data_IF_214613079032
#
_entry.id   IF_214613079032
#
_cell.length_a   1.000
_cell.length_b   1.000
_cell.length_c   1.000
_cell.angle_alpha   90.00
_cell.angle_beta   90.00
_cell.angle_gamma   90.00
#
_symmetry.space_group_name_H-M   'P 1'
#
loop_
_entity.id
_entity.type
_entity.pdbx_description
1 polymer ?
#
# COMPACT_ATOMS: atom_id res chain seq x y z
N UNK A 1 7.35 29.86 -5.68
CA UNK A 1 6.57 29.65 -6.12
C UNK A 1 6.05 31.43 -6.02
N UNK A 2 5.38 32.18 -6.97
CA UNK A 2 4.67 32.87 -6.99
C UNK A 2 3.07 33.01 -7.09
N UNK A 3 2.59 33.32 -5.92
CA UNK A 3 0.90 33.10 -5.97
C UNK A 3 0.45 34.60 -5.65
N UNK A 4 -0.94 34.64 -6.40
CA UNK A 4 -1.61 36.01 -6.38
C UNK A 4 -1.89 36.33 -4.88
N UNK A 5 -2.09 36.12 -3.81
CA UNK A 5 -2.70 36.13 -2.68
C UNK A 5 -1.81 34.91 -1.72
N UNK A 6 -0.96 35.73 -1.08
CA UNK A 6 -0.23 35.08 -0.21
C UNK A 6 -0.61 35.16 1.66
N UNK A 7 -1.74 36.10 1.67
CA UNK A 7 -2.36 35.98 2.94
C UNK A 7 -4.20 35.32 2.87
N UNK A 8 -4.45 34.36 1.56
CA UNK A 8 -5.35 33.45 1.45
C UNK A 8 -5.24 32.39 1.26
N UNK A 9 -4.24 31.55 1.29
CA UNK A 9 -3.66 30.50 1.01
C UNK A 9 -4.23 29.38 2.09
N UNK A 10 -4.32 27.93 0.89
CA UNK A 10 -4.60 26.64 1.81
C UNK A 10 -3.78 25.91 0.40
N UNK A 11 -3.47 24.49 1.14
CA UNK A 11 -3.22 23.34 0.61
C UNK A 11 -4.20 22.31 0.86
N UNK A 12 -4.35 21.41 -0.25
CA UNK A 12 -4.53 19.91 -0.03
C UNK A 12 -3.39 19.13 -0.61
N UNK A 13 -3.43 17.56 -0.17
CA UNK A 13 -2.59 16.72 -0.89
C UNK A 13 -3.11 15.66 -1.80
N UNK A 14 -2.69 14.78 -2.39
CA UNK A 14 -3.78 13.88 -2.96
C UNK A 14 -3.39 12.86 -1.78
N UNK A 15 -4.69 11.68 -1.73
CA UNK A 15 -4.16 10.75 -1.10
C UNK A 15 -3.32 9.43 -0.89
N UNK A 16 -2.90 9.70 -1.87
CA UNK A 16 -1.95 8.90 -2.06
C UNK A 16 -0.44 8.95 -2.25
N UNK A 17 0.04 10.17 -1.77
CA UNK A 17 1.38 10.64 -1.58
C UNK A 17 2.33 9.87 -0.65
N UNK A 18 3.70 9.96 -0.97
CA UNK A 18 4.25 9.67 0.22
C UNK A 18 4.36 10.46 1.57
N UNK A 19 3.75 9.97 2.65
CA UNK A 19 3.55 10.81 4.00
C UNK A 19 4.59 12.09 4.15
N UNK A 20 6.57 10.93 4.46
CA UNK A 20 7.72 12.23 4.51
C UNK A 20 7.71 12.85 3.21
N UNK A 21 7.62 12.95 2.06
CA UNK A 21 7.84 14.02 1.07
C UNK A 21 6.56 14.82 1.18
N UNK A 22 5.67 14.28 1.36
CA UNK A 22 4.25 15.60 1.69
C UNK A 22 4.89 16.48 2.92
N UNK A 23 5.60 15.43 4.10
CA UNK A 23 5.68 16.44 5.37
C UNK A 23 6.98 17.64 5.07
N UNK A 24 7.68 16.99 4.34
CA UNK A 24 9.06 18.14 3.82
C UNK A 24 8.23 19.39 2.84
N UNK A 25 7.08 18.78 2.05
CA UNK A 25 6.94 20.04 1.13
C UNK A 25 5.89 21.50 1.79
N UNK A 26 4.89 20.78 3.24
CA UNK A 26 4.42 21.45 4.07
C UNK A 26 5.01 22.26 4.74
N UNK A 27 6.56 21.58 5.63
CA UNK A 27 7.56 22.34 6.48
C UNK A 27 7.96 23.36 5.57
N UNK A 28 8.33 23.42 4.02
CA UNK A 28 8.88 24.34 3.45
C UNK A 28 7.82 25.53 2.76
N UNK A 29 6.05 24.79 2.52
CA UNK A 29 5.40 25.50 2.52
C UNK A 29 5.17 27.11 3.42
N UNK A 30 4.63 26.11 4.58
CA UNK A 30 4.37 26.94 6.29
C UNK A 30 5.46 28.01 6.36
N UNK A 31 6.89 26.90 6.10
CA UNK A 31 8.04 28.36 6.26
C UNK A 31 7.98 29.53 5.06
N UNK A 32 7.33 29.60 4.19
CA UNK A 32 7.00 30.28 2.72
C UNK A 32 6.01 31.33 3.02
N UNK A 33 5.33 30.79 3.39
CA UNK A 33 3.65 30.99 3.78
C UNK A 33 3.05 31.02 5.27
N UNK A 34 3.36 31.45 6.17
CA UNK A 34 3.18 31.75 7.93
C UNK A 34 1.90 31.24 8.29
N UNK A 35 1.06 32.30 7.04
CA UNK A 35 -0.87 32.35 7.48
C UNK A 35 -1.62 31.44 6.33
N UNK A 36 -0.56 30.36 5.80
CA UNK A 36 -1.47 29.28 5.15
C UNK A 36 -2.23 28.51 6.16
N UNK A 37 -3.50 28.58 5.59
CA UNK A 37 -4.50 27.19 5.99
C UNK A 37 -4.67 25.81 5.73
N UNK A 38 -3.97 25.60 6.99
CA UNK A 38 -4.12 23.71 6.78
C UNK A 38 -5.35 22.96 6.26
N UNK A 39 -5.48 21.70 5.65
CA UNK A 39 -6.64 20.93 5.67
C UNK A 39 -7.26 20.64 6.56
N UNK A 40 -8.54 20.50 6.89
CA UNK A 40 -9.28 20.39 8.26
C UNK A 40 -9.22 18.86 8.40
N UNK A 41 -8.83 17.99 7.69
CA UNK A 41 -8.18 16.82 8.51
C UNK A 41 -6.92 16.24 7.50
N UNK A 42 -5.99 15.37 7.94
CA UNK A 42 -5.57 14.44 6.97
C UNK A 42 -5.66 14.08 5.59
N UNK A 43 -4.85 14.57 4.81
CA UNK A 43 -5.21 14.60 3.57
C UNK A 43 -4.92 13.43 2.91
N UNK A 44 -4.13 12.31 3.17
CA UNK A 44 -3.30 11.30 3.11
C UNK A 44 -4.39 10.10 3.51
N UNK A 45 -4.64 9.05 3.06
CA UNK A 45 -5.97 8.33 3.60
C UNK A 45 -5.06 7.72 4.84
N UNK A 46 -5.64 7.41 5.86
CA UNK A 46 -5.18 5.99 6.68
C UNK A 46 -5.06 4.69 6.62
N UNK A 47 -5.38 4.14 5.08
CA UNK A 47 -5.03 3.07 4.71
C UNK A 47 -3.62 3.29 3.75
N UNK A 48 -3.27 4.63 3.09
CA UNK A 48 -2.31 4.44 2.84
C UNK A 48 -0.94 4.78 3.57
N UNK A 49 -1.45 5.68 4.65
CA UNK A 49 -0.26 5.82 6.11
C UNK A 49 0.19 4.67 6.64
N UNK A 50 -1.02 3.93 7.08
CA UNK A 50 -0.81 2.17 7.77
C UNK A 50 0.16 1.45 6.78
N UNK A 51 0.09 1.22 5.64
CA UNK A 51 0.62 0.33 4.24
C UNK A 51 2.35 0.61 4.61
N UNK A 52 2.20 2.65 3.93
CA UNK A 52 3.38 3.31 4.09
C UNK A 52 4.41 2.71 5.54
N UNK A 53 4.07 3.21 6.57
CA UNK A 53 4.33 2.15 8.06
C UNK A 53 4.87 0.94 8.10
N UNK A 54 3.80 -0.22 7.80
CA UNK A 54 3.83 -1.29 7.57
C UNK A 54 5.48 -1.62 6.72
N UNK A 55 5.31 -0.85 5.40
CA UNK A 55 6.75 -1.00 4.60
C UNK A 55 8.01 -0.19 4.94
N UNK A 56 7.97 0.43 5.46
CA UNK A 56 9.09 1.14 6.62
C UNK A 56 9.25 0.43 7.33
N UNK A 57 8.70 -0.19 8.32
CA UNK A 57 8.84 -1.38 9.41
C UNK A 57 9.91 -2.68 9.29
N UNK A 58 8.69 -2.66 7.92
CA UNK A 58 9.55 -4.24 7.28
C UNK A 58 10.45 -4.51 6.05
N UNK A 59 10.93 -2.95 5.86
CA UNK A 59 12.07 -2.42 4.64
C UNK A 59 13.59 -2.60 5.23
N UNK A 60 14.22 -2.94 6.67
CA UNK A 60 15.27 -2.72 6.86
C UNK A 60 15.78 -4.15 7.07
N UNK A 61 16.54 -4.55 6.22
CA UNK A 61 17.22 -5.94 6.44
C UNK A 61 17.28 -6.69 4.64
N UNK A 62 15.68 -6.16 4.60
CA UNK A 62 14.92 -7.18 3.23
C UNK A 62 15.61 -7.22 2.58
N UNK A 63 16.23 -8.59 1.62
CA UNK A 63 16.92 -8.95 0.44
C UNK A 63 16.02 -8.40 -0.75
N UNK A 64 14.41 -8.74 -1.35
CA UNK A 64 13.74 -8.56 -2.11
C UNK A 64 12.21 -7.89 -1.09
N UNK A 65 11.83 -6.86 -1.32
CA UNK A 65 10.37 -6.33 -0.98
C UNK A 65 9.70 -6.32 -2.37
N UNK A 66 8.38 -7.54 -2.29
CA UNK A 66 7.71 -7.90 -2.96
C UNK A 66 6.07 -6.75 -2.35
N UNK A 67 5.46 -5.92 -3.41
CA UNK A 67 4.67 -4.95 -3.75
C UNK A 67 3.48 -5.59 -4.57
N UNK A 68 2.50 -6.34 -3.69
CA UNK A 68 1.04 -6.41 -4.51
C UNK A 68 0.45 -4.98 -5.21
N UNK A 69 -0.11 -5.11 -6.62
CA UNK A 69 -0.53 -4.18 -6.64
C UNK A 69 -0.69 -3.79 -8.40
N UNK A 70 -1.28 -2.83 -8.87
CA UNK A 70 -1.38 -2.42 -10.17
C UNK A 70 -0.50 -1.45 -10.43
N UNK A 71 0.00 -1.36 -12.07
CA UNK A 71 1.10 -0.53 -12.23
C UNK A 71 0.32 0.92 -12.37
N UNK A 72 -0.86 0.74 -12.98
CA UNK A 72 -1.28 2.09 -13.18
C UNK A 72 -1.84 2.53 -11.37
N UNK A 73 -1.83 2.00 -9.91
CA UNK A 73 -2.07 2.32 -9.08
C UNK A 73 -0.96 3.02 -8.72
N UNK A 74 -1.07 4.72 -7.55
CA UNK A 74 -0.11 5.64 -7.34
C UNK A 74 0.22 4.82 -5.87
N UNK A 75 -0.98 4.13 -5.11
CA UNK A 75 -0.71 3.87 -3.89
C UNK A 75 0.36 2.70 -3.88
N UNK A 76 0.53 1.66 -4.91
CA UNK A 76 1.24 0.37 -5.07
C UNK A 76 2.69 0.57 -5.39
N UNK A 77 2.84 1.86 -6.35
CA UNK A 77 3.79 1.99 -6.94
C UNK A 77 4.59 3.12 -5.76
N UNK A 78 4.31 3.33 -4.75
CA UNK A 78 4.91 4.81 -3.88
C UNK A 78 5.08 4.01 -2.75
N UNK A 79 4.82 2.37 -1.80
CA UNK A 79 5.27 1.35 -1.58
C UNK A 79 6.14 0.94 -1.97
N UNK A 80 6.44 0.45 -2.95
CA UNK A 80 7.73 0.23 -3.91
C UNK A 80 8.82 1.47 -3.81
N UNK A 81 8.71 2.79 -3.95
CA UNK A 81 9.53 3.54 -3.94
C UNK A 81 10.11 3.70 -2.05
N UNK A 82 8.93 3.98 -1.23
CA UNK A 82 8.71 3.65 0.24
C UNK A 82 9.89 2.14 0.96
N UNK A 83 9.73 1.05 0.24
CA UNK A 83 10.44 0.34 0.62
C UNK A 83 11.56 0.35 0.23
N UNK A 84 11.90 0.48 -0.89
CA UNK A 84 13.93 1.28 -1.36
C UNK A 84 13.85 2.21 -0.83
N UNK A 85 13.65 3.18 -0.36
CA UNK A 85 14.21 4.22 0.22
C UNK A 85 14.36 3.78 2.06
N UNK A 86 13.85 2.86 2.59
CA UNK A 86 13.75 2.70 4.03
C UNK A 86 14.58 1.54 4.31
N UNK A 87 15.76 1.02 3.22
CA UNK A 87 16.67 -0.04 3.32
C UNK A 87 16.37 -1.48 2.83
N UNK A 88 15.63 -1.89 2.40
CA UNK A 88 15.11 -2.77 1.36
C UNK A 88 15.96 -2.77 0.47
N UNK A 89 17.16 -3.87 0.17
CA UNK A 89 17.87 -4.07 -0.90
C UNK A 89 17.45 -3.94 -2.62
N UNK A 90 16.43 -4.73 -2.91
CA UNK A 90 15.56 -4.35 -3.76
C UNK A 90 14.13 -4.31 -3.51
N UNK A 91 13.19 -3.92 -4.04
CA UNK A 91 11.62 -3.80 -4.14
C UNK A 91 11.20 -3.41 -5.69
N UNK A 92 10.38 -4.79 -6.02
CA UNK A 92 9.15 -4.65 -7.04
C UNK A 92 7.94 -4.65 -6.99
N UNK A 93 6.89 -3.88 -7.56
CA UNK A 93 5.28 -4.69 -8.10
C UNK A 93 5.23 -5.83 -8.73
N UNK A 94 4.68 -6.20 -8.44
CA UNK A 94 3.71 -7.55 -9.00
C UNK A 94 2.33 -7.71 -8.81
N UNK A 95 1.63 -8.36 -10.09
CA UNK A 95 0.26 -8.54 -10.07
C UNK A 95 0.42 -9.51 -9.11
N UNK A 96 0.90 -10.63 -9.75
CA UNK A 96 0.46 -12.16 -9.08
C UNK A 96 1.79 -13.13 -9.24
N UNK A 97 1.51 -14.35 -8.85
CA UNK A 97 3.03 -15.08 -8.48
C UNK A 97 3.36 -15.13 -9.91
N UNK A 98 3.15 -15.28 -10.79
CA UNK A 98 3.60 -15.29 -12.35
C UNK A 98 4.13 -14.29 -13.32
N UNK A 99 3.84 -13.05 -12.34
CA UNK A 99 5.28 -12.33 -12.64
C UNK A 99 6.40 -12.21 -12.11
N UNK A 100 6.62 -13.14 -11.26
CA UNK A 100 7.89 -13.20 -10.20
C UNK A 100 8.89 -13.22 -11.09
N UNK A 101 10.46 -12.31 -10.99
CA UNK A 101 11.47 -13.28 -11.53
C UNK A 101 12.35 -13.94 -10.50
N UNK A 102 11.91 -15.61 -10.40
CA UNK A 102 12.61 -16.14 -9.76
C UNK A 102 13.93 -16.37 -9.84
N UNK A 103 14.77 -15.83 -10.92
CA UNK A 103 16.30 -15.61 -10.80
C UNK A 103 16.69 -14.53 -10.02
N UNK A 104 16.17 -13.34 -9.50
CA UNK A 104 16.01 -12.27 -8.22
C UNK A 104 16.31 -12.84 -7.29
N UNK A 105 15.29 -14.18 -7.05
CA UNK A 105 15.46 -14.78 -5.95
C UNK A 105 16.44 -15.65 -5.18
N UNK A 106 17.13 -15.81 -6.68
CA UNK A 106 18.12 -16.45 -5.80
C UNK A 106 19.32 -16.18 -5.32
N UNK A 107 19.99 -16.69 -3.80
CA UNK A 107 20.68 -15.91 -3.05
C UNK A 107 20.06 -15.12 -1.62
N UNK A 108 18.79 -14.84 -1.89
CA UNK A 108 18.05 -13.70 -1.44
C UNK A 108 17.31 -14.59 -0.15
N UNK A 109 18.05 -14.10 1.26
CA UNK A 109 17.72 -15.22 2.45
C UNK A 109 16.24 -14.32 3.00
N UNK A 110 16.07 -13.10 2.52
CA UNK A 110 14.65 -12.65 3.25
C UNK A 110 14.02 -11.95 2.39
N UNK A 111 12.81 -12.07 2.14
CA UNK A 111 11.32 -11.38 1.20
C UNK A 111 10.55 -10.79 2.08
N UNK A 112 9.93 -9.74 1.99
CA UNK A 112 9.04 -8.78 2.48
C UNK A 112 8.25 -8.91 1.17
N UNK A 113 6.81 -9.17 1.82
CA UNK A 113 5.65 -9.20 1.09
C UNK A 113 4.44 -7.64 1.80
N UNK A 114 3.76 -6.95 0.37
CA UNK A 114 3.06 -6.02 1.20
C UNK A 114 1.77 -5.78 -0.09
N UNK A 115 1.11 -4.71 0.25
CA UNK A 115 -0.21 -5.34 -0.97
C UNK A 115 -0.61 -3.67 -0.51
N UNK A 116 -1.07 -3.41 -2.37
CA UNK A 116 -1.44 -2.02 -2.22
C UNK A 116 -2.80 -2.50 -1.31
N UNK A 117 -3.53 -0.70 -1.32
CA UNK A 117 -4.82 -0.66 -0.68
C UNK A 117 -5.83 -1.56 -1.26
N UNK A 118 -5.85 -2.03 -3.12
CA UNK A 118 -7.26 -2.28 -3.62
C UNK A 118 -6.47 -3.64 -3.95
N UNK A 119 -5.70 -4.10 -3.81
CA UNK A 119 -4.85 -5.37 -4.21
C UNK A 119 -5.73 -6.64 -3.32
N UNK A 120 -6.08 -7.95 -3.90
CA UNK A 120 -6.86 -8.49 -3.68
C UNK A 120 -6.37 -9.62 -2.49
N UNK A 121 -6.49 -10.28 -1.97
CA UNK A 121 -5.85 -10.76 -0.56
C UNK A 121 -5.36 -12.13 -0.79
N UNK A 122 -6.70 -13.02 -2.10
CA UNK A 122 -6.62 -13.93 -2.56
C UNK A 122 -5.16 -14.33 -3.62
N UNK A 123 -4.54 -12.72 -4.32
CA UNK A 123 -3.10 -12.73 -4.57
C UNK A 123 -2.13 -12.71 -3.63
N UNK A 124 -2.21 -12.15 -2.45
CA UNK A 124 -1.28 -12.65 -1.60
C UNK A 124 -1.15 -13.64 -1.41
N UNK A 125 -1.93 -14.63 -0.97
CA UNK A 125 -1.97 -16.22 -0.74
C UNK A 125 -1.17 -17.24 -2.31
N UNK A 126 -1.92 -16.48 -2.70
CA UNK A 126 -1.31 -16.93 -4.34
C UNK A 126 0.13 -17.04 -4.36
N UNK A 127 1.08 -15.58 -4.18
CA UNK A 127 2.25 -15.30 -3.76
C UNK A 127 2.79 -16.25 -2.72
N UNK A 128 2.30 -16.30 -1.86
CA UNK A 128 2.87 -16.82 -0.46
C UNK A 128 3.28 -18.37 -1.06
N UNK A 129 1.91 -19.28 -1.45
CA UNK A 129 2.17 -20.54 -2.15
C UNK A 129 2.77 -20.83 -2.90
N UNK A 130 3.66 -19.66 -4.27
CA UNK A 130 4.21 -19.91 -5.08
C UNK A 130 5.42 -20.00 -4.50
N UNK A 131 5.84 -19.19 -3.33
CA UNK A 131 6.64 -19.24 -2.51
C UNK A 131 7.31 -20.43 -1.54
N UNK A 132 6.22 -21.01 -1.21
CA UNK A 132 5.98 -22.05 -0.82
C UNK A 132 6.48 -23.73 -1.74
N UNK A 133 6.55 -23.61 -2.96
CA UNK A 133 6.26 -24.59 -3.65
C UNK A 133 7.93 -25.19 -4.02
N UNK A 134 8.67 -23.69 -3.98
CA UNK A 134 10.26 -23.33 -4.79
C UNK A 134 10.97 -23.14 -3.24
N UNK A 135 10.56 -22.62 -2.36
CA UNK A 135 11.64 -22.91 -0.87
C UNK A 135 10.80 -22.90 0.42
N UNK A 136 11.61 -23.85 0.90
CA UNK A 136 11.57 -23.84 2.54
C UNK A 136 11.37 -22.24 2.95
N UNK A 137 10.09 -22.21 3.71
CA UNK A 137 9.81 -20.84 3.67
C UNK A 137 9.00 -20.57 5.18
N UNK A 138 9.66 -19.81 6.25
CA UNK A 138 8.47 -19.22 7.31
C UNK A 138 8.33 -18.08 7.09
N UNK A 139 6.69 -18.01 7.54
CA UNK A 139 6.00 -16.87 6.94
C UNK A 139 5.78 -16.52 8.04
N UNK A 140 6.22 -14.49 8.63
CA UNK A 140 6.05 -13.93 9.86
C UNK A 140 5.04 -12.82 9.50
N UNK A 141 4.36 -12.99 10.67
CA UNK A 141 2.88 -11.19 10.14
C UNK A 141 3.35 -10.33 11.05
N UNK A 142 4.26 -8.98 10.15
CA UNK A 142 4.37 -8.20 10.72
C UNK A 142 3.09 -6.93 10.84
N UNK A 143 2.19 -7.43 12.24
CA UNK A 143 1.21 -6.09 12.74
C UNK A 143 2.08 -4.60 12.85
N UNK A 144 1.15 -4.12 12.16
CA UNK A 144 1.60 -2.41 12.86
C UNK A 144 0.52 -2.02 13.00
N UNK A 145 -0.54 -1.91 12.76
CA UNK A 145 -1.80 -1.14 13.58
C UNK A 145 -3.12 -2.69 13.48
N UNK A 146 -3.68 -1.97 14.03
CA UNK A 146 -5.51 -2.93 13.89
C UNK A 146 -6.00 -2.16 13.73
N UNK A 147 -6.47 -2.08 12.05
CA UNK A 147 -7.57 -1.51 11.57
C UNK A 147 -9.02 -1.69 12.34
N UNK A 148 -9.56 -0.77 12.95
CA UNK A 148 -10.97 -0.81 13.02
C UNK A 148 -12.17 -0.15 12.72
N UNK A 149 -11.29 0.60 11.75
CA UNK A 149 -12.28 1.10 10.06
C UNK A 149 -13.17 0.52 9.60
N UNK A 150 -14.54 0.58 9.94
CA UNK A 150 -16.02 -0.26 9.20
C UNK A 150 -16.33 0.51 7.85
N UNK A 151 -16.35 0.00 7.23
CA UNK A 151 -17.12 0.79 5.47
C UNK A 151 -18.69 -0.24 5.78
N UNK A 152 -19.70 0.26 6.29
CA UNK A 152 -20.53 -0.51 6.36
C UNK A 152 -21.48 -0.15 4.34
N UNK A 153 -21.81 -1.57 4.41
CA UNK A 153 -22.27 -1.90 2.81
C UNK A 153 -23.51 -0.84 2.66
N UNK A 154 -23.83 -0.11 1.32
CA UNK A 154 -24.46 0.87 0.94
C UNK A 154 -25.74 0.27 1.23
N UNK A 155 -26.55 1.32 1.28
CA UNK A 155 -28.19 1.15 2.18
C UNK A 155 -28.90 -0.05 0.85
N UNK A 156 -28.58 0.13 -0.56
CA UNK A 156 -29.12 -0.37 -1.23
C UNK A 156 -28.52 -1.62 -1.79
N UNK A 157 -27.81 -1.82 -1.19
CA UNK A 157 -26.91 -3.14 -1.63
C UNK A 157 -26.90 -4.33 -0.22
N UNK A 158 -27.46 -3.82 0.71
CA UNK A 158 -27.53 -4.45 2.43
C UNK A 158 -28.93 -5.50 2.29
N UNK A 159 -29.95 -5.13 1.51
CA UNK A 159 -31.21 -5.99 1.20
C UNK A 159 -31.30 -6.59 -0.08
N UNK A 160 -29.68 -6.86 -1.00
CA UNK A 160 -29.50 -7.37 -2.06
C UNK A 160 -29.64 -9.13 -1.40
N UNK A 161 -30.47 -9.79 -2.08
CA UNK A 161 -30.06 -11.62 -2.10
C UNK A 161 -28.77 -11.74 -2.80
N UNK A 162 -28.50 -12.36 -2.43
CA UNK A 162 -26.87 -13.06 -2.91
C UNK A 162 -26.93 -14.35 -3.85
N UNK A 163 -27.04 -14.34 -4.99
CA UNK A 163 -27.54 -15.03 -5.92
C UNK A 163 -26.50 -16.58 -6.07
N UNK A 164 -26.93 -17.34 -6.77
CA UNK A 164 -26.09 -18.94 -6.68
C UNK A 164 -24.56 -18.60 -6.79
N UNK A 165 -24.68 -17.80 -7.80
CA UNK A 165 -23.11 -16.97 -8.82
C UNK A 165 -22.09 -16.51 -7.26
N UNK A 166 -22.92 -15.37 -6.88
CA UNK A 166 -22.22 -15.03 -5.63
C UNK A 166 -22.04 -16.05 -4.81
N UNK A 167 -22.64 -16.71 -4.18
CA UNK A 167 -22.37 -17.47 -3.06
C UNK A 167 -21.08 -18.73 -3.56
N UNK A 168 -21.11 -18.88 -4.80
CA UNK A 168 -19.79 -20.02 -5.10
C UNK A 168 -18.66 -19.01 -5.28
N UNK A 169 -18.21 -17.81 -5.71
CA UNK A 169 -17.27 -16.96 -5.64
C UNK A 169 -16.63 -16.95 -4.80
N UNK A 170 -18.17 -16.31 -3.46
CA UNK A 170 -17.47 -16.31 -2.08
C UNK A 170 -16.71 -17.70 -1.32
N UNK A 171 -17.56 -18.96 -1.69
CA UNK A 171 -17.07 -20.38 -1.14
C UNK A 171 -16.09 -20.63 -2.06
N UNK A 172 -15.43 -20.19 -2.76
CA UNK A 172 -13.97 -19.93 -3.93
C UNK A 172 -14.05 -21.34 -4.63
N UNK A 173 -15.38 -21.83 -4.87
CA UNK A 173 -15.90 -23.27 -5.94
C UNK A 173 -16.14 -23.19 -7.59
N UNK A 174 -15.93 -21.69 -7.62
CA UNK A 174 -15.61 -21.51 -9.46
C UNK A 174 -14.24 -22.02 -9.33
N UNK A 175 -14.19 -23.18 -10.01
CA UNK A 175 -13.37 -23.91 -10.79
C UNK A 175 -12.38 -23.81 -12.24
#
# INVERSE_FOLDING_TARGET
LAVPDEDNLGYVTQTTLSVDDTADIVAALEQRFPNMTPPSSESICYATTNRQEAVKKAAPGTGMFLIVGAPNSSNSRRLVEVAKRHGAADAVLVQRASEIDWARMQGVSSVSLSAGASAPEIVVQEIINAFRERFDVTVDIALTVEETENFPVMRDLRDTELGGADMAFLNGTDG
#
